data_IF_056921423016
#
_entry.id   IF_056921423016
#
_cell.length_a   1.000
_cell.length_b   1.000
_cell.length_c   1.000
_cell.angle_alpha   90.00
_cell.angle_beta   90.00
_cell.angle_gamma   90.00
#
_symmetry.space_group_name_H-M   'P 1'
#
loop_
_entity.id
_entity.type
_entity.pdbx_description
1 polymer ?
#
# COMPACT_ATOMS: atom_id res chain seq x y z
N UNK A 1 11.49 8.04 -13.02
CA UNK A 1 11.72 9.45 -13.93
C UNK A 1 10.67 10.72 -12.97
N UNK A 2 10.99 12.29 -12.77
CA UNK A 2 10.09 12.88 -12.18
C UNK A 2 8.62 12.84 -12.90
N UNK A 3 8.89 13.16 -14.60
CA UNK A 3 7.66 13.95 -15.57
C UNK A 3 6.32 12.85 -14.82
N UNK A 4 6.86 11.62 -14.89
CA UNK A 4 6.06 10.23 -14.58
C UNK A 4 5.70 10.37 -12.92
N UNK A 5 6.36 10.56 -11.72
CA UNK A 5 5.91 10.69 -10.75
C UNK A 5 4.57 12.51 -10.77
N UNK A 6 5.33 13.32 -11.42
CA UNK A 6 4.44 14.88 -11.20
C UNK A 6 2.61 14.39 -11.94
N UNK A 7 2.61 13.69 -13.13
CA UNK A 7 1.40 13.24 -13.96
C UNK A 7 0.64 12.11 -12.42
N UNK A 8 1.37 11.33 -12.43
CA UNK A 8 0.94 10.34 -11.31
C UNK A 8 -0.27 11.32 -10.67
N UNK A 9 0.97 12.09 -9.33
CA UNK A 9 0.24 12.84 -8.07
C UNK A 9 -0.71 14.01 -8.61
N UNK A 10 -0.36 14.29 -10.09
CA UNK A 10 -1.49 15.25 -10.44
C UNK A 10 -3.14 14.67 -10.70
N UNK A 11 -2.94 13.46 -11.41
CA UNK A 11 -4.03 12.81 -11.55
C UNK A 11 -4.77 12.06 -10.22
N UNK A 12 -4.18 11.78 -9.40
CA UNK A 12 -4.47 11.58 -7.69
C UNK A 12 -5.14 12.60 -7.25
N UNK A 13 -4.89 14.04 -7.43
CA UNK A 13 -5.29 15.43 -6.22
C UNK A 13 -6.55 15.38 -7.79
N UNK A 14 -6.80 15.12 -8.74
CA UNK A 14 -7.85 15.20 -9.58
C UNK A 14 -8.71 14.01 -9.18
N UNK A 15 -8.31 12.89 -9.08
CA UNK A 15 -9.55 12.12 -8.38
C UNK A 15 -9.65 11.79 -6.97
N UNK A 16 -8.96 13.23 -6.29
CA UNK A 16 -9.24 12.77 -4.60
C UNK A 16 -10.81 11.72 -4.16
N UNK A 17 -11.61 12.96 -4.85
CA UNK A 17 -13.02 12.49 -4.23
C UNK A 17 -13.39 10.64 -4.48
N UNK A 18 -12.79 10.63 -6.28
CA UNK A 18 -13.44 9.57 -6.20
C UNK A 18 -12.40 8.07 -5.41
N UNK A 19 -11.70 8.56 -4.81
CA UNK A 19 -10.54 7.89 -4.30
C UNK A 19 -10.67 7.75 -2.91
N UNK A 20 -11.25 8.85 -2.38
CA UNK A 20 -11.93 8.84 -0.97
C UNK A 20 -13.34 7.84 -0.78
N UNK A 21 -14.07 8.00 -1.91
CA UNK A 21 -15.48 7.76 -1.89
C UNK A 21 -14.67 5.53 -2.28
N UNK A 22 -14.35 5.47 -3.28
CA UNK A 22 -13.35 3.90 -3.00
C UNK A 22 -12.95 3.59 -1.76
N UNK A 23 -12.00 4.26 -1.70
CA UNK A 23 -11.38 4.11 -0.24
C UNK A 23 -12.29 3.47 1.11
N UNK A 24 -13.35 4.36 1.09
CA UNK A 24 -14.24 4.32 2.10
C UNK A 24 -15.22 2.86 1.73
N UNK A 25 -15.67 2.78 0.60
CA UNK A 25 -16.41 1.52 0.53
C UNK A 25 -15.41 -0.16 0.23
N UNK A 26 -14.15 0.45 0.24
CA UNK A 26 -13.12 -0.71 0.48
C UNK A 26 -13.04 -0.93 1.78
N UNK A 27 -12.74 -0.51 2.66
CA UNK A 27 -12.77 -0.86 4.18
C UNK A 27 -13.85 -0.90 4.72
N UNK A 28 -15.32 -0.34 4.41
CA UNK A 28 -16.25 -0.86 4.74
C UNK A 28 -16.30 -2.62 4.25
N UNK A 29 -16.35 -2.72 3.23
CA UNK A 29 -16.50 -4.07 2.92
C UNK A 29 -15.54 -5.13 3.44
N UNK A 30 -14.50 -4.70 4.13
CA UNK A 30 -14.12 -5.73 4.89
C UNK A 30 -14.35 -5.31 6.45
N UNK A 31 -14.46 -4.30 7.10
CA UNK A 31 -14.71 -4.13 8.69
C UNK A 31 -16.38 -5.32 8.81
N UNK A 32 -17.26 -5.29 7.47
CA UNK A 32 -18.33 -5.89 7.71
C UNK A 32 -18.37 -7.37 7.09
N UNK A 33 -17.07 -7.82 6.63
CA UNK A 33 -16.48 -9.04 6.21
C UNK A 33 -16.08 -9.60 7.97
N UNK A 34 -15.35 -8.60 8.69
CA UNK A 34 -15.04 -9.25 10.18
C UNK A 34 -16.06 -8.86 10.97
N UNK A 35 -17.09 -8.58 10.86
CA UNK A 35 -18.09 -8.41 11.42
C UNK A 35 -17.35 -7.31 12.77
N UNK A 36 -16.58 -6.00 12.23
CA UNK A 36 -15.93 -5.06 13.19
C UNK A 36 -16.89 -4.10 13.31
N UNK A 37 -18.41 -3.39 13.15
CA UNK A 37 -19.14 -2.38 13.00
C UNK A 37 -18.42 -1.16 13.73
N UNK A 38 -17.74 -1.54 14.84
CA UNK A 38 -17.25 -0.38 16.06
C UNK A 38 -16.07 -0.02 15.85
N UNK A 39 -15.30 0.18 14.54
CA UNK A 39 -14.00 0.82 14.81
C UNK A 39 -13.89 2.24 14.55
N UNK A 40 -13.24 2.82 14.86
CA UNK A 40 -13.22 4.55 15.05
C UNK A 40 -12.03 5.12 14.13
N UNK A 41 -12.56 5.37 12.79
CA UNK A 41 -11.99 5.73 11.44
C UNK A 41 -10.72 7.06 12.63
N UNK A 42 -11.19 7.79 13.12
CA UNK A 42 -10.14 8.82 13.44
C UNK A 42 -9.03 8.30 14.05
N UNK A 43 -9.45 6.87 14.80
CA UNK A 43 -8.27 6.73 15.60
C UNK A 43 -7.30 5.68 14.50
N UNK A 44 -7.91 5.17 13.89
CA UNK A 44 -7.44 4.46 12.47
C UNK A 44 -6.73 5.52 11.84
N UNK A 45 -6.89 6.68 11.40
CA UNK A 45 -6.18 7.44 10.85
C UNK A 45 -4.85 7.74 11.73
N UNK A 46 -5.15 8.62 12.42
CA UNK A 46 -4.01 8.99 13.42
C UNK A 46 -2.87 7.61 13.60
N UNK A 47 -3.39 6.23 14.10
CA UNK A 47 -2.68 5.42 13.86
C UNK A 47 -1.89 4.80 12.33
N UNK A 48 -2.67 5.12 11.27
CA UNK A 48 -1.85 5.12 10.19
C UNK A 48 -1.12 6.25 9.39
N UNK A 49 -0.98 7.66 11.06
CA UNK A 49 -0.40 8.44 10.72
C UNK A 49 -0.84 9.39 9.36
N UNK A 50 -2.17 9.64 9.23
CA UNK A 50 -3.06 10.63 8.69
C UNK A 50 -4.00 11.64 9.55
N UNK A 51 -3.69 12.94 8.97
CA UNK A 51 -4.64 13.74 10.11
C UNK A 51 -6.02 13.75 9.77
N UNK A 52 -7.03 13.18 8.76
CA UNK A 52 -7.87 12.97 8.69
C UNK A 52 -8.90 11.82 8.00
N UNK A 53 -9.36 11.02 8.41
CA UNK A 53 -10.29 9.76 8.09
C UNK A 53 -10.22 9.83 6.33
N UNK A 54 -10.63 11.37 5.79
CA UNK A 54 -10.72 11.33 4.69
C UNK A 54 -9.90 11.54 3.62
N UNK A 55 -7.96 11.51 4.49
CA UNK A 55 -6.88 11.57 4.11
C UNK A 55 -6.08 9.96 3.65
N UNK A 56 -6.75 9.23 4.85
CA UNK A 56 -6.45 8.26 4.80
C UNK A 56 -7.53 7.41 3.74
N UNK A 57 -8.81 7.36 3.47
CA UNK A 57 -9.56 6.81 2.61
C UNK A 57 -9.16 7.09 1.05
N UNK A 58 -8.66 8.54 1.27
CA UNK A 58 -7.62 8.55 -0.05
C UNK A 58 -6.16 8.18 -0.36
N UNK A 59 -5.65 8.21 0.67
CA UNK A 59 -4.39 7.42 0.18
C UNK A 59 -4.55 6.07 0.04
N UNK A 60 -5.66 4.96 0.75
CA UNK A 60 -6.29 3.89 0.71
C UNK A 60 -6.61 3.61 -1.14
N UNK A 61 -7.51 4.63 -1.07
CA UNK A 61 -8.27 4.90 -2.67
C UNK A 61 -7.37 4.54 -3.87
N UNK A 62 -6.54 5.71 -3.55
CA UNK A 62 -4.87 5.90 -4.54
C UNK A 62 -4.26 4.50 -4.15
N UNK A 63 -4.20 3.66 -3.80
CA UNK A 63 -3.22 2.56 -3.69
C UNK A 63 -2.13 3.04 -3.02
N UNK A 64 -2.01 4.07 -2.17
CA UNK A 64 -0.61 4.75 -0.96
C UNK A 64 -0.49 3.81 -0.26
N UNK A 65 -2.05 3.87 0.29
CA UNK A 65 -2.02 2.67 1.48
C UNK A 65 -2.40 1.44 0.84
N UNK A 66 -2.06 0.39 2.04
CA UNK A 66 -2.61 -1.22 2.06
C UNK A 66 -3.97 -1.29 2.44
N UNK A 67 -4.80 -1.80 2.32
CA UNK A 67 -5.87 -1.83 2.66
C UNK A 67 -5.92 -3.39 3.84
N UNK A 68 -4.72 -4.45 4.12
CA UNK A 68 -4.10 -5.53 4.73
C UNK A 68 -3.68 -4.73 5.76
N UNK A 69 -3.07 -3.62 5.88
CA UNK A 69 -2.42 -2.76 7.31
C UNK A 69 -3.51 -2.31 8.24
N UNK A 70 -4.65 -1.35 7.08
CA UNK A 70 -5.53 -1.17 7.95
C UNK A 70 -6.67 -1.96 8.41
N UNK A 71 -6.78 -3.36 8.02
CA UNK A 71 -7.75 -3.78 8.47
C UNK A 71 -6.64 -4.75 9.84
N UNK A 72 -5.49 -4.85 9.84
CA UNK A 72 -4.80 -4.98 10.92
C UNK A 72 -4.98 -3.83 12.04
N UNK A 73 -4.59 -2.71 12.22
CA UNK A 73 -4.33 -2.04 12.84
C UNK A 73 -6.44 -1.52 13.48
N UNK A 74 -7.24 -2.02 12.45
CA UNK A 74 -8.48 -2.59 13.27
C UNK A 74 -8.97 -3.13 14.09
N UNK A 75 -8.35 -4.45 13.56
CA UNK A 75 -8.20 -5.65 14.48
C UNK A 75 -7.72 -5.14 15.97
N UNK A 76 -6.48 -4.85 15.91
CA UNK A 76 -5.43 -4.35 16.67
C UNK A 76 -6.10 -3.47 18.04
N UNK A 77 -7.25 -2.60 17.42
CA UNK A 77 -8.26 -1.97 18.28
C UNK A 77 -9.11 -2.54 18.78
N UNK A 78 -9.62 -3.93 18.33
CA UNK A 78 -10.81 -4.57 19.26
C UNK A 78 -10.54 -5.81 19.62
N UNK A 79 -9.36 -6.37 19.34
CA UNK A 79 -8.62 -7.96 20.14
C UNK A 79 -7.14 -8.22 20.07
N UNK A 80 -6.41 -7.19 21.03
CA UNK A 80 -5.30 -7.41 21.03
C UNK A 80 -3.89 -8.66 20.68
N UNK A 81 -5.07 -9.99 21.29
CA UNK A 81 -4.32 -10.87 21.05
C UNK A 81 -4.30 -11.52 19.89
N UNK A 82 -5.32 -11.50 18.56
CA UNK A 82 -5.05 -12.27 16.96
C UNK A 82 -4.18 -11.66 16.38
N UNK A 83 -2.58 -12.05 16.93
CA UNK A 83 -2.06 -11.72 15.49
C UNK A 83 -1.97 -12.55 15.00
N UNK A 84 -2.16 -12.53 13.78
CA UNK A 84 -1.52 -14.24 12.59
C UNK A 84 -1.62 -13.70 11.05
N UNK A 85 -0.65 -13.71 11.12
CA UNK A 85 0.02 -14.14 9.62
C UNK A 85 -0.44 -13.47 8.06
N UNK A 86 -0.29 -12.23 7.99
CA UNK A 86 -0.17 -11.47 6.68
C UNK A 86 0.53 -10.25 7.54
N UNK A 87 1.64 -10.48 6.93
CA UNK A 87 2.38 -9.25 5.75
C UNK A 87 3.62 -9.29 6.15
N UNK A 88 4.39 -10.27 4.94
CA UNK A 88 5.67 -10.43 4.48
C UNK A 88 4.99 -9.53 2.96
N UNK A 89 4.61 -8.53 2.90
CA UNK A 89 4.95 -8.06 1.62
C UNK A 89 6.35 -7.08 1.60
N UNK A 90 7.61 -7.62 1.30
CA UNK A 90 8.40 -7.65 1.08
C UNK A 90 8.11 -6.87 -0.13
N UNK A 91 8.15 -5.33 -0.37
CA UNK A 91 8.06 -4.98 -1.84
C UNK A 91 9.01 -5.31 -2.47
N UNK A 92 9.18 -6.15 -3.74
CA UNK A 92 10.07 -6.76 -4.01
C UNK A 92 10.90 -5.12 -5.02
N UNK A 93 11.49 -4.49 -4.41
CA UNK A 93 12.07 -3.44 -5.95
C UNK A 93 12.44 -4.30 -6.87
N UNK A 94 11.86 -4.09 -8.02
CA UNK A 94 12.50 -4.82 -9.39
C UNK A 94 13.63 -4.50 -9.39
N UNK A 95 14.53 -5.08 -9.07
CA UNK A 95 16.04 -4.35 -9.27
C UNK A 95 15.91 -4.63 -10.56
N UNK A 96 16.53 -3.64 -11.14
CA UNK A 96 16.83 -3.09 -12.68
C UNK A 96 17.35 -4.32 -13.55
N UNK A 97 16.82 -4.70 -14.23
CA UNK A 97 17.73 -6.09 -15.45
C UNK A 97 17.96 -4.73 -15.83
N UNK A 98 19.50 -4.97 -15.86
CA UNK A 98 20.63 -4.59 -17.32
C UNK A 98 20.50 -5.71 -18.04
N UNK A 99 20.62 -5.43 -19.18
CA UNK A 99 20.39 -6.32 -20.29
C UNK A 99 21.96 -6.03 -21.09
N UNK A 100 22.93 -7.03 -20.84
CA UNK A 100 23.79 -7.34 -21.71
C UNK A 100 25.02 -6.42 -21.39
N UNK A 101 25.97 -6.87 -20.82
CA UNK A 101 28.02 -6.84 -21.15
C UNK A 101 27.80 -8.43 -21.90
N UNK A 102 27.75 -8.30 -23.40
CA UNK A 102 28.68 -9.22 -23.75
C UNK A 102 30.28 -9.13 -23.92
N UNK A 103 30.76 -9.96 -23.42
CA UNK A 103 32.34 -9.60 -23.40
C UNK A 103 33.11 -10.24 -22.31
N UNK A 104 32.97 -11.23 -22.25
CA UNK A 104 34.05 -12.03 -21.42
C UNK A 104 34.24 -13.17 -21.92
N UNK A 105 34.87 -13.96 -22.77
CA UNK A 105 36.03 -14.83 -23.46
C UNK A 105 36.91 -15.34 -23.08
N UNK A 106 37.01 -15.78 -22.08
CA UNK A 106 38.40 -16.07 -21.39
C UNK A 106 39.12 -17.61 -22.24
N UNK A 107 39.78 -17.66 -23.09
CA UNK A 107 40.48 -18.86 -23.75
C UNK A 107 42.08 -18.73 -23.13
N UNK A 108 41.71 -19.76 -22.17
CA UNK A 108 43.16 -20.81 -21.74
C UNK A 108 43.69 -21.51 -22.91
N UNK A 109 44.34 -21.45 -23.40
CA UNK A 109 45.26 -22.54 -24.37
C UNK A 109 46.71 -22.26 -24.30
N UNK A 110 47.71 -23.51 -23.82
CA UNK A 110 48.54 -23.74 -23.45
C UNK A 110 49.53 -24.30 -24.78
N UNK A 111 50.91 -23.70 -24.11
CA UNK A 111 52.28 -23.56 -25.12
C UNK A 111 53.28 -23.38 -24.56
#
# INVERSE_FOLDING_TARGET
>A
SRARAKIVHWFKLQARDQNVAAGKTLIERELARLALPQVDFDKLADKANHKTADDMFAALGAGDLRLAQLVNLAQQQVEPDRVNEQLELIPRKATGYKPGKRGDIQIQGVG
#
